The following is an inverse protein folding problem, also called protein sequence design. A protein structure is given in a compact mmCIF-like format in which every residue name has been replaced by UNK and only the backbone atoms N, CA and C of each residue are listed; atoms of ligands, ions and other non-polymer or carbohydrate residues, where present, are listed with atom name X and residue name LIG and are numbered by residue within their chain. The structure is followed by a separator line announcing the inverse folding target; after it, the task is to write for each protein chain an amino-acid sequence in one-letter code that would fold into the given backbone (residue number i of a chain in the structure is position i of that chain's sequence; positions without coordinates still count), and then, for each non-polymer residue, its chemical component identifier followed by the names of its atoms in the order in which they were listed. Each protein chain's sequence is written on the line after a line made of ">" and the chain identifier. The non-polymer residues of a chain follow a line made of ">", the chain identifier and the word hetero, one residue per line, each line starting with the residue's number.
data_IF_399702962159
#
_entry.id   IF_399702962159
#
_cell.length_a   1.000
_cell.length_b   1.000
_cell.length_c   1.000
_cell.angle_alpha   90.00
_cell.angle_beta   90.00
_cell.angle_gamma   90.00
#
_symmetry.space_group_name_H-M   'P 1'
#
loop_
_entity.id
_entity.type
_entity.pdbx_description
1 polymer ?
#
# COMPACT_ATOMS: atom_id res chain seq x y z
N UNK A 1 -27.55 8.07 -0.16
CA UNK A 1 -26.92 8.93 -0.88
C UNK A 1 -26.19 9.93 0.57
N UNK A 2 -25.08 9.94 0.45
CA UNK A 2 -23.80 10.63 1.42
C UNK A 2 -24.16 12.23 0.70
N UNK A 3 -24.19 12.86 1.75
CA UNK A 3 -23.88 14.04 1.03
C UNK A 3 -22.27 14.86 1.36
N UNK A 4 -21.34 14.97 0.71
CA UNK A 4 -20.24 15.67 1.41
C UNK A 4 -20.05 16.86 1.13
N UNK A 5 -20.27 17.66 2.35
CA UNK A 5 -19.71 18.76 2.53
C UNK A 5 -18.42 19.35 2.35
N UNK A 6 -18.37 20.49 1.20
CA UNK A 6 -16.80 21.14 0.77
C UNK A 6 -16.90 22.59 2.02
N UNK A 7 -15.80 22.48 2.28
CA UNK A 7 -15.15 24.03 3.25
C UNK A 7 -14.25 24.60 2.28
N UNK A 8 -13.87 25.91 2.22
CA UNK A 8 -13.09 26.47 1.80
C UNK A 8 -12.97 27.95 3.00
N UNK A 9 -11.70 27.79 3.71
CA UNK A 9 -10.89 28.43 4.52
C UNK A 9 -10.19 29.12 3.50
N UNK A 10 -10.31 30.64 3.24
CA UNK A 10 -9.48 31.46 3.53
C UNK A 10 -8.88 32.54 4.57
N UNK A 11 -7.39 32.52 4.63
CA UNK A 11 -6.90 33.04 5.61
C UNK A 11 -5.55 33.65 5.30
N UNK A 12 -5.18 34.76 5.39
CA UNK A 12 -3.73 35.46 5.86
C UNK A 12 -2.46 34.86 5.74
N UNK A 13 -1.58 34.92 4.65
CA UNK A 13 -0.22 34.54 4.90
C UNK A 13 0.77 33.96 6.37
N UNK A 14 0.36 35.07 6.98
CA UNK A 14 1.12 35.56 8.11
C UNK A 14 0.44 33.85 9.46
N UNK A 15 -0.51 33.78 8.90
CA UNK A 15 -1.61 32.23 9.64
C UNK A 15 -1.74 31.48 9.39
N UNK A 16 -1.22 31.22 8.05
CA UNK A 16 -1.35 29.54 6.62
C UNK A 16 -0.72 28.52 8.01
N UNK A 17 0.37 28.84 8.57
CA UNK A 17 0.85 27.83 8.82
C UNK A 17 -0.06 27.14 10.55
N UNK A 18 -0.20 27.95 10.80
CA UNK A 18 -1.04 28.16 12.26
C UNK A 18 -2.32 27.23 11.97
N UNK A 19 -3.11 27.56 10.92
CA UNK A 19 -4.10 27.48 10.06
C UNK A 19 -4.10 25.39 10.31
N UNK A 20 -2.55 25.72 9.08
CA UNK A 20 -2.40 24.21 8.67
C UNK A 20 -2.55 23.17 9.64
N UNK A 21 -1.77 23.63 11.03
CA UNK A 21 -1.56 22.85 12.28
C UNK A 21 -3.06 22.62 12.46
N UNK A 22 -4.16 23.82 12.78
CA UNK A 22 -5.52 23.26 13.88
C UNK A 22 -5.89 22.31 12.50
N UNK A 23 -6.01 22.22 10.96
CA UNK A 23 -7.31 21.73 10.63
C UNK A 23 -6.12 20.11 10.41
N UNK A 24 -4.84 20.25 10.69
CA UNK A 24 -4.50 18.50 10.89
C UNK A 24 -4.54 17.67 11.75
N UNK A 25 -5.60 18.84 12.73
CA UNK A 25 -5.58 17.85 14.17
C UNK A 25 -6.86 17.09 13.97
N UNK A 26 -8.09 18.02 13.53
CA UNK A 26 -9.10 18.02 13.06
C UNK A 26 -9.37 16.59 11.71
N UNK A 27 -8.63 16.63 11.20
CA UNK A 27 -9.07 16.17 9.55
C UNK A 27 -7.66 15.50 9.15
N UNK A 28 -7.90 13.87 10.00
CA UNK A 28 -6.44 13.29 9.64
C UNK A 28 -5.95 12.65 7.87
N UNK A 29 -7.51 12.74 7.19
CA UNK A 29 -7.70 12.72 5.81
C UNK A 29 -7.05 13.61 4.55
N UNK A 30 -6.48 14.62 5.18
CA UNK A 30 -5.75 15.89 4.39
C UNK A 30 -6.75 16.85 4.11
N UNK A 31 -5.77 17.71 3.33
CA UNK A 31 -6.74 19.21 2.52
C UNK A 31 -5.98 19.35 1.41
N UNK A 32 -5.89 20.48 0.13
CA UNK A 32 -5.87 20.66 -0.56
C UNK A 32 -5.88 22.70 -0.07
N UNK A 33 -4.25 22.67 -0.11
CA UNK A 33 -3.88 23.79 -0.06
C UNK A 33 -3.58 24.80 -0.99
N UNK A 34 -3.79 25.97 -1.52
CA UNK A 34 -3.88 26.45 -2.73
C UNK A 34 -3.49 28.36 -2.47
N UNK A 35 -2.41 28.35 -2.86
CA UNK A 35 -1.78 30.02 -2.46
C UNK A 35 -2.86 30.93 -3.47
N UNK A 36 -3.20 31.90 -3.08
CA UNK A 36 -4.10 33.01 -3.25
C UNK A 36 -3.62 34.01 -3.26
N UNK A 37 -3.77 35.33 -3.73
CA UNK A 37 -3.55 36.74 -3.72
C UNK A 37 -2.65 37.55 -2.82
N UNK A 38 -4.26 36.82 -1.69
CA UNK A 38 -3.72 37.60 -0.37
C UNK A 38 -3.59 36.52 1.19
N UNK A 39 -3.02 35.50 0.38
CA UNK A 39 -3.28 34.52 2.00
C UNK A 39 -2.86 33.22 1.14
N UNK A 40 -3.99 31.81 1.99
CA UNK A 40 -3.84 31.03 1.20
C UNK A 40 -5.27 30.21 1.43
N UNK A 41 -5.78 29.64 0.85
CA UNK A 41 -7.06 28.98 0.53
C UNK A 41 -6.77 27.14 0.99
N UNK A 42 -7.39 26.88 2.40
CA UNK A 42 -7.59 25.39 2.62
C UNK A 42 -9.02 24.86 1.92
N UNK A 43 -8.80 23.65 1.42
CA UNK A 43 -9.90 23.32 0.86
C UNK A 43 -10.09 21.70 1.18
N UNK A 44 -11.58 21.52 2.37
CA UNK A 44 -11.72 20.50 3.03
C UNK A 44 -12.76 19.62 2.65
N UNK A 45 -13.04 18.32 2.67
CA UNK A 45 -14.58 17.41 1.97
C UNK A 45 -14.95 16.71 3.28
N UNK A 46 -15.61 17.08 3.83
CA UNK A 46 -15.86 16.16 5.38
C UNK A 46 -18.00 15.21 4.91
N UNK A 47 -17.88 14.18 5.08
CA UNK A 47 -19.43 13.54 5.28
C UNK A 47 -19.80 13.47 6.63
N UNK A 48 -19.39 13.93 7.54
CA UNK A 48 -19.67 14.13 9.10
C UNK A 48 -20.40 15.68 9.36
N UNK A 49 -22.21 15.80 8.95
CA UNK A 49 -22.28 16.90 9.31
C UNK A 49 -21.97 17.95 10.79
N UNK A 50 -21.80 17.10 11.75
CA UNK A 50 -21.88 17.36 13.49
C UNK A 50 -20.33 18.09 13.09
N UNK A 51 -19.10 16.96 12.44
CA UNK A 51 -18.34 17.45 12.87
C UNK A 51 -17.67 18.86 12.04
N UNK A 52 -18.30 18.91 10.58
CA UNK A 52 -18.43 20.22 9.79
C UNK A 52 -18.78 21.44 10.55
N UNK A 53 -19.98 21.52 11.25
CA UNK A 53 -20.43 22.42 12.36
C UNK A 53 -19.61 22.84 13.29
N UNK A 54 -18.75 21.98 14.21
CA UNK A 54 -17.77 22.05 15.16
C UNK A 54 -16.54 22.70 14.78
N UNK A 55 -15.97 22.42 13.53
CA UNK A 55 -14.91 22.61 12.89
C UNK A 55 -14.56 24.18 12.23
N UNK A 56 -15.79 24.60 11.39
CA UNK A 56 -16.65 25.82 11.23
C UNK A 56 -16.39 26.96 12.39
N UNK A 57 -17.28 26.47 13.51
CA UNK A 57 -17.14 26.99 14.63
C UNK A 57 -15.84 27.53 15.16
N UNK A 58 -14.98 26.48 15.42
CA UNK A 58 -13.57 26.63 16.56
C UNK A 58 -12.96 27.45 15.32
N UNK A 59 -12.48 27.16 14.35
CA UNK A 59 -11.91 27.59 13.28
C UNK A 59 -12.23 29.26 13.06
N UNK A 60 -13.60 29.72 12.75
CA UNK A 60 -13.60 30.89 13.49
C UNK A 60 -13.69 31.71 14.48
N UNK A 61 -12.92 30.97 15.57
CA UNK A 61 -13.10 31.00 16.86
C UNK A 61 -11.69 31.73 16.97
N UNK A 62 -10.91 31.05 16.39
CA UNK A 62 -9.53 30.73 16.53
C UNK A 62 -8.80 31.83 15.65
N UNK A 63 -9.28 32.01 13.91
CA UNK A 63 -9.14 33.15 13.29
C UNK A 63 -10.40 33.66 12.64
N UNK A 64 -10.97 34.54 13.50
CA UNK A 64 -12.10 35.54 13.53
C UNK A 64 -12.21 36.51 12.05
N UNK A 65 -10.62 36.79 11.64
CA UNK A 65 -10.64 37.83 10.46
C UNK A 65 -10.56 36.73 9.22
N UNK A 66 -10.97 35.40 8.93
CA UNK A 66 -11.07 34.02 7.93
C UNK A 66 -12.22 34.10 7.34
N UNK A 67 -12.18 34.58 5.95
CA UNK A 67 -13.30 34.14 5.12
C UNK A 67 -13.58 32.68 4.78
N UNK A 68 -15.03 32.24 5.46
CA UNK A 68 -14.96 30.57 5.87
C UNK A 68 -16.38 30.35 4.88
N UNK A 69 -16.23 29.56 3.31
CA UNK A 69 -17.57 29.94 3.07
C UNK A 69 -17.61 27.78 2.46
N UNK A 70 -18.75 27.22 2.49
CA UNK A 70 -19.27 26.04 2.28
C UNK A 70 -20.42 25.92 1.16
N UNK A 71 -20.27 23.93 0.78
CA UNK A 71 -20.87 24.52 -0.04
C UNK A 71 -21.38 22.62 -0.15
N UNK A 72 -22.64 22.12 -0.34
CA UNK A 72 -23.27 20.80 -0.40
C UNK A 72 -23.12 20.54 -1.42
N UNK A 73 -21.77 19.39 -1.90
CA UNK A 73 -22.27 18.62 -3.40
C UNK A 73 -22.64 17.42 -3.09
N UNK A 74 -23.46 17.04 -3.95
CA UNK A 74 -24.04 15.45 -4.20
C UNK A 74 -23.14 14.42 -4.41
N UNK A 75 -22.60 13.45 -4.01
CA UNK A 75 -21.40 12.58 -3.67
C UNK A 75 -21.23 12.12 -5.25
N UNK A 76 -22.69 11.86 -5.94
CA UNK A 76 -22.33 11.33 -7.29
C UNK A 76 -20.85 11.83 -8.41
N UNK A 77 -20.84 13.18 -8.03
CA UNK A 77 -19.84 13.84 -9.19
C UNK A 77 -18.53 13.64 -8.58
N UNK A 78 -18.31 13.46 -6.96
CA UNK A 78 -16.92 12.81 -7.01
C UNK A 78 -16.23 11.73 -7.24
N UNK A 79 -17.44 10.39 -6.72
CA UNK A 79 -17.29 9.45 -6.87
C UNK A 79 -16.88 8.77 -8.06
N UNK A 80 -17.54 9.80 -8.99
CA UNK A 80 -17.26 9.39 -10.11
C UNK A 80 -16.12 9.58 -10.99
N UNK A 81 -15.63 11.07 -10.66
CA UNK A 81 -14.38 11.85 -11.01
C UNK A 81 -13.22 11.65 -10.89
N UNK A 82 -12.70 11.07 -9.16
CA UNK A 82 -11.78 10.31 -8.96
C UNK A 82 -11.64 8.79 -9.55
N UNK A 83 -12.49 7.88 -9.94
CA UNK A 83 -12.44 7.13 -10.53
C UNK A 83 -11.53 7.06 -12.03
N UNK A 84 -11.70 8.30 -12.74
CA UNK A 84 -11.11 8.37 -13.88
C UNK A 84 -9.66 8.60 -13.70
N UNK A 85 -8.95 8.97 -12.59
CA UNK A 85 -8.07 9.37 -12.43
C UNK A 85 -7.16 7.98 -12.27
N UNK A 86 -7.69 6.99 -11.58
CA UNK A 86 -7.44 5.35 -11.66
C UNK A 86 -7.08 4.43 -13.44
N UNK A 87 -5.68 4.96 -13.56
CA UNK A 87 -5.35 4.10 -15.04
C UNK A 87 -5.15 2.69 -14.56
N UNK A 88 -5.68 1.46 -15.06
CA UNK A 88 -4.56 0.22 -15.06
C UNK A 88 -3.04 0.64 -15.06
N UNK A 89 -2.53 -0.23 -14.41
CA UNK A 89 -0.94 -0.05 -13.98
C UNK A 89 -0.61 -1.55 -14.35
N UNK A 90 0.47 -1.88 -15.30
CA UNK A 90 1.17 -2.68 -15.69
C UNK A 90 2.37 -3.27 -14.85
N UNK A 91 2.59 -4.22 -14.14
CA UNK A 91 3.67 -4.74 -13.24
C UNK A 91 4.81 -5.53 -14.07
N UNK A 92 5.55 -5.57 -14.90
CA UNK A 92 5.90 -6.29 -15.51
C UNK A 92 5.32 -6.54 -16.95
N UNK A 93 5.26 -7.88 -17.62
CA UNK A 93 4.44 -8.66 -18.35
C UNK A 93 3.66 -9.47 -17.66
N UNK A 94 3.73 -9.41 -16.54
CA UNK A 94 2.47 -10.67 -16.04
C UNK A 94 1.39 -9.86 -15.79
N UNK A 95 1.57 -9.07 -14.87
CA UNK A 95 0.67 -8.62 -13.77
C UNK A 95 -0.21 -6.94 -14.57
N UNK A 96 -1.69 -6.85 -14.17
CA UNK A 96 -2.07 -6.36 -14.27
C UNK A 96 -2.74 -5.64 -13.26
N UNK A 97 -2.55 -4.29 -12.82
CA UNK A 97 -3.70 -4.33 -11.39
C UNK A 97 -4.45 -3.24 -11.97
N UNK A 98 -5.94 -3.30 -11.62
CA UNK A 98 -7.09 -2.73 -12.01
C UNK A 98 -8.09 -2.40 -11.15
N UNK A 99 -8.65 -1.16 -10.91
CA UNK A 99 -9.76 -1.43 -10.09
C UNK A 99 -11.37 -1.70 -10.18
N UNK A 100 -12.25 -2.25 -9.43
CA UNK A 100 -13.11 -3.03 -9.89
C UNK A 100 -13.94 -2.79 -11.07
N UNK A 101 -13.83 -1.43 -11.21
CA UNK A 101 -15.25 -1.00 -12.30
C UNK A 101 -14.19 -0.84 -13.82
N UNK A 102 -13.10 -1.02 -14.16
CA UNK A 102 -12.75 -1.21 -14.99
C UNK A 102 -12.15 -2.72 -15.43
N UNK A 103 -12.66 -3.85 -14.68
CA UNK A 103 -12.35 -5.38 -14.82
C UNK A 103 -13.09 -5.55 -16.23
N UNK A 104 -14.34 -5.41 -16.63
CA UNK A 104 -15.05 -6.02 -17.90
C UNK A 104 -14.43 -5.14 -19.00
N UNK A 105 -14.39 -5.87 -19.90
CA UNK A 105 -13.78 -6.02 -21.35
C UNK A 105 -12.10 -5.79 -21.48
N UNK A 106 -11.79 -6.15 -20.50
CA UNK A 106 -9.59 -5.87 -20.86
C UNK A 106 -9.34 -7.23 -21.22
N UNK A 107 -9.36 -7.52 -22.73
CA UNK A 107 -8.77 -9.10 -23.10
C UNK A 107 -7.46 -8.70 -23.54
N UNK A 108 -6.71 -9.34 -22.17
CA UNK A 108 -5.11 -9.32 -22.54
C UNK A 108 -4.20 -10.46 -21.94
N UNK A 109 -3.46 -11.28 -22.60
CA UNK A 109 -2.92 -12.22 -21.63
C UNK A 109 -2.49 -11.97 -20.27
N UNK A 110 -2.50 -10.93 -19.58
CA UNK A 110 -1.80 -10.80 -18.45
C UNK A 110 -2.70 -10.89 -17.22
N UNK A 111 -1.87 -11.30 -15.98
CA UNK A 111 -2.97 -11.63 -15.07
C UNK A 111 -3.62 -10.54 -13.89
N UNK A 112 -4.85 -10.40 -14.57
CA UNK A 112 -5.35 -9.35 -13.41
C UNK A 112 -5.39 -9.21 -12.12
N UNK A 113 -5.07 -8.29 -11.19
CA UNK A 113 -5.21 -7.97 -10.14
C UNK A 113 -6.32 -6.82 -9.49
N UNK A 114 -7.66 -7.04 -9.09
CA UNK A 114 -8.56 -5.92 -8.77
C UNK A 114 -8.01 -5.53 -7.48
N UNK A 115 -7.84 -4.32 -7.74
CA UNK A 115 -7.95 -4.00 -6.41
C UNK A 115 -8.43 -2.38 -5.85
N UNK A 116 -9.64 -2.22 -5.37
CA UNK A 116 -10.49 -1.39 -5.00
C UNK A 116 -9.65 0.19 -4.21
N UNK A 117 -9.20 1.34 -5.02
CA UNK A 117 -8.53 2.14 -4.22
C UNK A 117 -8.90 2.80 -2.89
N UNK A 118 -9.01 2.37 -1.77
CA UNK A 118 -8.78 2.84 -0.41
C UNK A 118 -7.63 3.34 0.31
N UNK A 119 -8.27 3.67 1.65
CA UNK A 119 -6.79 4.62 2.57
C UNK A 119 -5.56 3.34 2.90
N UNK A 120 -5.61 1.94 2.56
CA UNK A 120 -4.51 1.41 2.86
C UNK A 120 -3.67 1.02 1.82
N UNK A 121 -2.55 1.18 2.42
CA UNK A 121 -1.22 1.04 1.80
C UNK A 121 -1.39 0.06 0.65
N UNK A 122 -0.61 0.16 -0.67
CA UNK A 122 -0.94 -0.92 -1.82
C UNK A 122 -1.41 -1.00 -2.95
N UNK A 123 -2.40 0.48 -3.20
CA UNK A 123 -3.09 0.75 -5.09
C UNK A 123 -2.40 0.17 -5.89
N UNK A 124 -1.14 -0.40 -6.01
CA UNK A 124 -0.34 -0.83 -7.01
C UNK A 124 0.45 0.19 -7.69
N UNK A 125 0.18 1.44 -7.45
CA UNK A 125 0.62 2.80 -8.37
C UNK A 125 1.92 3.18 -7.48
N UNK A 126 2.19 2.52 -6.03
CA UNK A 126 3.57 2.87 -5.88
C UNK A 126 4.55 1.90 -6.30
N UNK A 127 5.76 2.38 -6.53
CA UNK A 127 6.72 1.86 -7.30
C UNK A 127 7.63 0.29 -6.42
N UNK A 128 7.79 0.41 -4.94
CA UNK A 128 8.21 -0.50 -4.49
C UNK A 128 7.05 -2.09 -4.53
N UNK A 129 5.65 -1.98 -4.69
CA UNK A 129 4.45 -2.44 -5.11
C UNK A 129 4.56 -2.95 -6.35
N UNK A 130 4.59 -2.22 -7.66
CA UNK A 130 5.54 -3.03 -8.74
C UNK A 130 6.42 -3.26 -9.19
N UNK A 131 7.63 -3.00 -8.67
CA UNK A 131 8.77 -3.68 -8.45
C UNK A 131 8.67 -5.30 -7.95
N UNK A 132 8.21 -5.74 -6.49
CA UNK A 132 7.52 -6.52 -5.97
C UNK A 132 7.08 -7.89 -6.71
N UNK A 133 5.92 -7.40 -7.44
CA UNK A 133 5.08 -7.91 -8.83
C UNK A 133 5.66 -8.55 -9.61
N UNK A 134 6.70 -7.14 -10.52
CA UNK A 134 7.18 -7.65 -11.85
C UNK A 134 8.49 -9.18 -11.18
N UNK A 135 9.09 -8.94 -10.18
CA UNK A 135 10.24 -9.44 -9.39
C UNK A 135 9.04 -10.92 -9.43
N UNK A 136 8.34 -11.12 -8.75
CA UNK A 136 7.15 -12.59 -8.56
C UNK A 136 7.00 -12.77 -10.01
N UNK A 137 6.35 -12.05 -11.27
CA UNK A 137 6.43 -12.35 -12.10
C UNK A 137 7.47 -13.17 -13.12
N UNK A 138 8.78 -12.38 -12.89
CA UNK A 138 10.04 -12.83 -13.25
C UNK A 138 10.55 -14.58 -12.81
N UNK A 139 10.43 -14.71 -11.42
CA UNK A 139 10.19 -15.49 -11.15
C UNK A 139 9.40 -16.97 -11.23
N UNK A 140 8.21 -16.48 -11.09
CA UNK A 140 7.36 -17.46 -11.91
C UNK A 140 7.74 -18.19 -13.49
N UNK A 141 8.42 -17.06 -14.50
CA UNK A 141 8.74 -17.31 -15.76
C UNK A 141 10.32 -18.29 -15.51
N UNK A 142 10.34 -18.07 -14.36
CA UNK A 142 12.14 -18.52 -14.37
C UNK A 142 11.45 -20.06 -14.10
N UNK A 143 10.51 -20.47 -13.77
CA UNK A 143 10.54 -21.86 -12.47
C UNK A 143 10.66 -21.76 -11.04
N UNK A 144 11.35 -20.64 -10.75
CA UNK A 144 11.93 -20.27 -9.36
C UNK A 144 10.96 -20.52 -7.73
N UNK A 145 9.58 -20.05 -8.63
CA UNK A 145 8.51 -20.20 -8.24
C UNK A 145 7.18 -20.79 -8.97
N UNK A 146 6.32 -22.08 -8.51
CA UNK A 146 5.74 -22.57 -8.71
C UNK A 146 4.21 -22.75 -8.35
N UNK A 147 3.29 -23.15 -9.18
CA UNK A 147 1.63 -23.59 -8.65
C UNK A 147 1.86 -24.45 -7.66
N UNK A 148 1.19 -24.53 -6.29
CA UNK A 148 1.69 -25.38 -5.12
C UNK A 148 1.91 -25.11 -4.44
N UNK A 149 3.53 -24.49 -4.66
CA UNK A 149 4.39 -23.85 -3.29
C UNK A 149 3.40 -22.64 -2.86
N UNK A 150 3.88 -22.77 -1.63
CA UNK A 150 3.90 -22.12 -0.53
C UNK A 150 4.34 -20.72 -0.05
N UNK A 151 3.65 -19.40 0.34
CA UNK A 151 4.24 -17.73 0.46
C UNK A 151 3.60 -17.87 1.51
N UNK A 152 4.54 -16.60 2.27
CA UNK A 152 4.15 -15.79 3.13
C UNK A 152 4.30 -13.83 2.55
N UNK A 153 3.23 -13.42 3.17
CA UNK A 153 3.47 -12.41 2.75
C UNK A 153 3.03 -11.63 3.61
N UNK A 154 4.62 -10.55 4.36
CA UNK A 154 4.49 -9.77 5.73
C UNK A 154 4.58 -8.45 5.30
N UNK A 155 3.57 -7.71 5.91
CA UNK A 155 3.06 -6.65 6.05
C UNK A 155 2.28 -6.75 4.21
N UNK A 156 1.15 -7.22 4.38
CA UNK A 156 0.34 -7.36 3.08
C UNK A 156 -0.36 -6.31 2.60
N UNK A 157 -0.41 -5.06 3.60
CA UNK A 157 -1.69 -4.37 3.34
C UNK A 157 -3.09 -4.46 2.45
N UNK A 158 -3.09 -3.87 1.14
CA UNK A 158 -4.30 -4.14 0.63
C UNK A 158 -4.30 -5.49 0.38
N UNK A 159 -3.17 -6.11 0.08
CA UNK A 159 -3.29 -7.90 -0.14
C UNK A 159 -2.73 -7.88 -1.51
N UNK A 160 -2.48 -6.99 -2.15
CA UNK A 160 -2.00 -7.00 -3.91
C UNK A 160 -0.95 -7.87 -4.45
N UNK A 161 -0.26 -8.42 -2.97
CA UNK A 161 1.45 -9.07 -3.61
C UNK A 161 0.60 -10.54 -3.28
N UNK A 162 0.19 -10.45 -2.07
CA UNK A 162 -0.53 -12.47 -1.81
C UNK A 162 -1.42 -12.53 -2.74
N UNK A 163 -2.34 -11.64 -3.85
CA UNK A 163 -3.58 -11.72 -4.78
C UNK A 163 -3.02 -12.42 -5.73
N UNK A 164 -1.54 -11.94 -6.20
CA UNK A 164 -0.60 -11.85 -7.48
C UNK A 164 -0.26 -13.66 -6.92
N UNK A 165 -0.04 -13.63 -6.18
CA UNK A 165 0.90 -15.10 -6.16
C UNK A 165 -0.12 -16.47 -5.96
N UNK A 166 -1.55 -15.92 -5.20
CA UNK A 166 -2.41 -16.45 -5.70
C UNK A 166 -3.10 -16.73 -7.06
N UNK A 167 -3.00 -15.72 -7.47
CA UNK A 167 -3.66 -15.77 -8.92
C UNK A 167 -2.38 -16.99 -9.84
N UNK A 168 -0.91 -16.93 -9.47
CA UNK A 168 -0.15 -17.63 -10.23
C UNK A 168 -0.30 -18.86 -9.45
N UNK A 169 -0.96 -19.74 -8.54
CA UNK A 169 -1.39 -20.92 -8.04
C UNK A 169 -0.69 -21.20 -6.79
N UNK A 170 -0.14 -20.20 -6.02
CA UNK A 170 0.60 -20.26 -4.98
C UNK A 170 -0.41 -20.27 -3.58
N UNK A 171 -0.25 -21.15 -2.58
CA UNK A 171 -0.95 -20.99 -1.52
C UNK A 171 -0.05 -20.49 -0.45
N UNK A 172 -0.83 -19.29 0.55
CA UNK A 172 0.07 -18.90 1.53
C UNK A 172 -0.77 -18.29 2.61
N UNK A 173 0.14 -17.53 3.22
CA UNK A 173 -0.25 -16.55 4.81
C UNK A 173 -0.15 -15.45 4.27
N UNK A 174 -0.38 -14.24 4.90
CA UNK A 174 -0.44 -12.75 4.31
C UNK A 174 -0.89 -12.34 6.10
N UNK A 175 0.38 -11.55 6.68
CA UNK A 175 0.08 -10.84 7.82
C UNK A 175 0.27 -9.62 7.71
N UNK A 176 -1.02 -8.77 8.39
CA UNK A 176 -0.36 -7.16 8.87
C UNK A 176 -0.47 -6.78 10.35
N UNK A 177 0.10 -5.80 10.89
CA UNK A 177 -0.49 -5.97 12.40
C UNK A 177 -1.15 -4.76 12.60
N UNK A 178 -1.96 -3.87 11.40
CA UNK A 178 -2.65 -3.00 11.14
C UNK A 178 -4.01 -3.74 10.88
N UNK A 179 -5.25 -4.26 11.90
CA UNK A 179 -6.18 -4.75 11.69
C UNK A 179 -7.10 -4.11 10.57
N UNK A 180 -6.95 -2.88 10.10
CA UNK A 180 -7.80 -2.02 8.90
C UNK A 180 -7.47 -2.28 7.43
N UNK A 181 -5.65 -2.93 7.42
CA UNK A 181 -4.89 -2.97 6.05
C UNK A 181 -5.56 -4.87 6.05
N UNK A 182 -6.02 -5.61 6.57
CA UNK A 182 -6.13 -6.95 7.10
C UNK A 182 -7.50 -7.12 6.36
N UNK A 183 -8.35 -6.00 6.96
CA UNK A 183 -10.06 -5.77 6.58
C UNK A 183 -10.04 -5.38 5.09
N UNK A 184 -9.11 -4.61 4.65
CA UNK A 184 -9.04 -4.32 3.35
C UNK A 184 -8.34 -5.53 2.40
N UNK A 185 -7.72 -6.18 3.11
CA UNK A 185 -7.36 -7.26 2.25
C UNK A 185 -8.29 -8.42 2.07
N UNK A 186 -8.73 -8.57 2.83
CA UNK A 186 -10.25 -10.04 2.89
C UNK A 186 -10.91 -9.12 1.89
N UNK A 187 -11.72 -8.08 1.46
CA UNK A 187 -12.37 -7.43 0.78
C UNK A 187 -11.79 -7.68 -0.50
N UNK A 188 -10.30 -7.13 -0.89
CA UNK A 188 -9.27 -7.47 -2.14
C UNK A 188 -9.41 -8.95 -2.29
N UNK A 189 -9.11 -9.69 -1.86
CA UNK A 189 -8.87 -11.41 -1.89
C UNK A 189 -10.75 -11.80 -1.70
N UNK A 190 -11.68 -11.57 -1.45
CA UNK A 190 -12.81 -12.23 -2.01
C UNK A 190 -13.52 -10.91 -3.56
N UNK A 191 -12.80 -10.13 -3.81
CA UNK A 191 -13.29 -9.27 -5.23
C UNK A 191 -11.91 -10.42 -6.62
N UNK A 192 -11.17 -10.86 -6.14
CA UNK A 192 -10.33 -11.73 -6.59
C UNK A 192 -10.45 -13.37 -7.02
N UNK A 193 -12.04 -13.59 -6.01
CA UNK A 193 -11.72 -14.76 -6.05
C UNK A 193 -11.01 -15.61 -5.58
N UNK A 194 -9.61 -15.36 -4.85
CA UNK A 194 -8.60 -16.19 -4.44
C UNK A 194 -8.67 -16.47 -2.37
N UNK A 195 -10.27 -16.75 -2.12
CA UNK A 195 -9.96 -17.00 -0.65
C UNK A 195 -9.64 -18.16 -0.28
N UNK A 196 -9.54 -19.55 -1.36
CA UNK A 196 -9.20 -20.50 -1.15
C UNK A 196 -8.19 -20.83 -0.98
N UNK A 197 -6.97 -19.49 -1.46
CA UNK A 197 -5.48 -20.05 -1.34
C UNK A 197 -4.80 -19.30 -0.51
N UNK A 198 -5.29 -18.26 0.45
CA UNK A 198 -4.89 -17.33 1.56
C UNK A 198 -5.42 -17.20 2.55
N UNK A 199 -4.59 -17.44 3.76
CA UNK A 199 -4.60 -16.99 5.21
C UNK A 199 -4.57 -15.74 5.75
N UNK A 200 -5.48 -14.97 5.96
CA UNK A 200 -5.32 -13.64 6.22
C UNK A 200 -5.26 -13.32 7.92
N UNK A 201 -4.37 -12.84 8.37
CA UNK A 201 -4.31 -12.36 10.30
C UNK A 201 -3.70 -11.53 10.41
N UNK A 202 -4.15 -10.74 11.23
CA UNK A 202 -3.73 -9.40 12.24
C UNK A 202 -2.14 -10.09 12.73
N UNK A 203 -1.32 -9.60 12.52
CA UNK A 203 -0.24 -9.94 12.96
C UNK A 203 1.20 -9.46 12.65
N UNK A 204 2.49 -10.31 13.25
CA UNK A 204 3.40 -10.39 12.21
C UNK A 204 4.53 -11.83 12.68
N UNK A 205 5.52 -11.81 11.92
CA UNK A 205 6.32 -12.76 12.20
C UNK A 205 6.86 -13.44 13.09
N UNK A 206 6.28 -13.19 14.23
CA UNK A 206 6.55 -13.52 15.96
C UNK A 206 5.13 -14.41 16.31
N UNK A 207 3.87 -14.03 15.28
CA UNK A 207 2.80 -14.84 15.27
C UNK A 207 2.83 -16.44 14.77
N UNK A 208 3.78 -16.36 13.82
CA UNK A 208 4.40 -18.14 13.36
C UNK A 208 5.04 -18.93 14.02
N UNK A 209 4.35 -20.76 13.91
CA UNK A 209 5.54 -21.18 14.32
C UNK A 209 6.93 -21.12 13.86
N UNK A 210 7.92 -21.43 14.81
CA UNK A 210 9.00 -21.14 13.99
C UNK A 210 9.57 -22.64 12.74
N UNK A 211 8.30 -23.91 13.05
CA UNK A 211 8.44 -24.51 12.06
C UNK A 211 7.81 -24.45 10.53
N UNK A 212 7.13 -23.50 10.76
CA UNK A 212 6.23 -22.79 9.34
C UNK A 212 7.63 -22.44 8.53
N UNK A 213 7.99 -22.89 6.97
CA UNK A 213 8.57 -22.48 6.29
C UNK A 213 7.50 -22.45 4.68
N UNK A 214 8.34 -21.43 4.43
CA UNK A 214 7.73 -21.05 2.82
C UNK A 214 8.60 -21.11 1.62
N UNK A 215 8.48 -21.86 0.70
CA UNK A 215 9.00 -21.81 -0.82
C UNK A 215 9.19 -20.24 -1.01
N UNK A 216 8.60 -19.11 -1.00
CA UNK A 216 8.59 -17.69 -1.16
C UNK A 216 7.89 -17.28 0.22
N UNK A 217 9.51 -15.70 0.57
CA UNK A 217 8.54 -15.22 1.62
C UNK A 217 9.09 -13.85 1.07
N UNK A 218 7.95 -12.61 0.77
CA UNK A 218 7.82 -11.49 0.59
C UNK A 218 7.43 -10.30 1.50
N UNK A 219 8.13 -9.06 1.42
CA UNK A 219 7.86 -8.24 2.46
C UNK A 219 7.94 -6.79 1.92
N UNK A 220 6.73 -6.38 1.51
CA UNK A 220 7.41 -4.48 1.11
C UNK A 220 7.07 -3.79 2.45
N UNK A 221 8.07 -3.82 3.13
CA UNK A 221 7.55 -2.85 4.33
C UNK A 221 8.89 -2.04 4.92
N UNK A 222 8.81 -1.22 5.49
CA UNK A 222 9.92 -0.42 6.17
C UNK A 222 11.52 -0.63 6.24
N UNK A 223 12.08 -0.40 5.84
CA UNK A 223 13.51 -0.98 6.76
C UNK A 223 14.13 -0.91 8.00
N UNK A 224 13.81 -0.23 8.31
CA UNK A 224 14.16 -0.52 10.26
C UNK A 224 13.29 -2.05 10.76
N UNK A 225 12.25 -2.65 10.46
CA UNK A 225 11.43 -3.95 10.75
C UNK A 225 12.26 -4.73 9.58
N UNK A 226 12.55 -4.35 8.50
CA UNK A 226 13.22 -5.77 7.44
C UNK A 226 14.88 -5.82 8.34
N UNK A 227 15.51 -5.01 8.73
CA UNK A 227 16.63 -4.94 9.84
C UNK A 227 16.02 -5.92 10.98
N UNK A 228 15.56 -4.91 11.86
CA UNK A 228 15.31 -6.05 13.43
C UNK A 228 14.59 -7.45 13.18
N UNK A 229 14.04 -7.77 12.19
CA UNK A 229 13.43 -8.96 11.88
C UNK A 229 14.02 -9.99 11.22
N UNK A 230 15.44 -9.58 10.85
CA UNK A 230 16.13 -10.45 9.18
C UNK A 230 16.22 -11.76 9.47
N UNK A 231 16.90 -11.80 10.86
CA UNK A 231 16.17 -13.70 11.35
C UNK A 231 15.41 -14.59 11.38
N UNK A 232 14.28 -13.58 12.07
CA UNK A 232 12.98 -14.40 11.87
C UNK A 232 12.35 -14.57 10.02
N UNK A 233 12.58 -13.32 9.50
CA UNK A 233 12.09 -13.76 7.94
C UNK A 233 13.01 -14.98 7.46
N UNK A 234 14.05 -14.72 7.58
CA UNK A 234 15.20 -15.98 6.92
C UNK A 234 15.05 -17.04 7.36
N UNK A 235 14.25 -17.97 8.88
CA UNK A 235 14.12 -18.70 9.30
C UNK A 235 13.16 -19.16 8.68
N UNK A 236 12.21 -18.82 7.84
CA UNK A 236 10.95 -19.08 7.20
C UNK A 236 10.72 -19.03 6.04
N UNK A 237 11.96 -19.21 5.26
CA UNK A 237 12.50 -19.55 4.22
C UNK A 237 12.75 -20.88 4.08
N UNK A 238 11.89 -21.94 3.44
CA UNK A 238 12.80 -22.79 2.99
C UNK A 238 13.93 -22.97 2.39
N UNK A 239 15.04 -24.42 2.73
CA UNK A 239 16.09 -24.24 2.05
C UNK A 239 15.65 -24.70 0.14
N UNK A 240 16.95 -23.73 -0.62
CA UNK A 240 16.15 -23.66 -1.74
C UNK A 240 15.36 -22.54 -2.38
N UNK A 241 14.53 -22.02 -1.49
CA UNK A 241 13.59 -20.90 -1.01
C UNK A 241 13.78 -19.52 -1.94
N UNK A 242 12.96 -18.28 -2.17
CA UNK A 242 13.53 -17.58 -2.35
C UNK A 242 12.96 -16.34 -1.13
N UNK A 243 13.64 -15.26 -1.32
CA UNK A 243 13.08 -13.85 -0.54
C UNK A 243 13.18 -13.04 -1.23
N UNK A 244 11.79 -11.89 -1.24
CA UNK A 244 12.14 -10.70 -2.02
C UNK A 244 11.60 -9.84 -0.52
N UNK A 245 12.15 -8.62 -0.80
CA UNK A 245 12.17 -7.11 0.05
C UNK A 245 12.48 -6.39 -0.67
N UNK A 246 11.42 -4.97 -0.03
CA UNK A 246 10.95 -3.88 -0.71
C UNK A 246 10.60 -2.52 0.31
N UNK A 247 10.23 -1.66 0.02
CA UNK A 247 10.00 -0.70 0.74
C UNK A 247 11.25 0.22 1.17
N UNK A 248 12.46 -0.10 0.16
CA UNK A 248 13.52 0.42 1.08
C UNK A 248 14.16 1.39 -0.16
N UNK A 249 14.80 1.88 0.33
CA UNK A 249 15.30 3.40 -0.47
C UNK A 249 16.78 2.79 -0.66
N UNK A 250 16.66 3.17 -2.23
CA UNK A 250 18.25 2.48 -2.69
C UNK A 250 19.87 2.90 -2.56
N UNK A 251 19.59 4.62 -2.11
CA UNK A 251 20.53 5.29 -1.83
C UNK A 251 21.06 4.80 -0.28
N UNK A 252 19.92 4.96 0.45
CA UNK A 252 20.00 5.45 1.83
C UNK A 252 19.82 4.44 2.72
N UNK A 253 19.40 3.36 2.54
CA UNK A 253 19.04 2.03 3.59
C UNK A 253 19.34 1.02 2.49
N UNK A 254 19.67 0.69 1.34
CA UNK A 254 19.66 -0.88 0.69
C UNK A 254 20.93 -1.54 1.03
N UNK A 255 21.87 -0.99 1.51
CA UNK A 255 23.37 -1.71 2.19
C UNK A 255 23.31 -1.65 3.55
N UNK A 256 22.17 -1.45 4.31
CA UNK A 256 22.04 -1.52 5.24
C UNK A 256 21.00 -2.52 5.91
N UNK A 257 20.14 -2.88 4.70
CA UNK A 257 19.32 -4.33 4.51
C UNK A 257 19.85 -5.08 3.91
N UNK A 258 20.81 -5.50 3.56
CA UNK A 258 21.32 -6.38 2.49
C UNK A 258 22.40 -6.77 3.57
N UNK A 259 23.39 -5.91 4.33
CA UNK A 259 24.05 -6.43 5.60
C UNK A 259 23.85 -6.93 6.80
N UNK A 260 22.35 -6.63 6.83
CA UNK A 260 21.62 -7.16 8.13
C UNK A 260 21.41 -9.06 7.56
N UNK A 261 20.99 -9.32 6.47
CA UNK A 261 20.79 -10.75 5.65
C UNK A 261 21.97 -11.36 5.34
N UNK A 262 22.71 -10.56 4.77
CA UNK A 262 24.69 -11.56 4.62
C UNK A 262 25.36 -12.23 5.69
N UNK A 263 24.98 -11.32 6.96
CA UNK A 263 25.16 -11.59 8.08
C UNK A 263 24.38 -13.37 8.35
N UNK A 264 23.60 -13.93 7.79
CA UNK A 264 22.88 -14.82 7.95
C UNK A 264 23.24 -15.72 7.01
N UNK A 265 24.79 -15.74 6.53
CA UNK A 265 24.90 -16.50 5.01
C UNK A 265 24.16 -17.25 4.28
N UNK A 266 22.66 -16.08 3.75
CA UNK A 266 22.24 -16.25 2.81
C UNK A 266 22.64 -15.66 1.51
N UNK A 267 23.80 -15.29 1.15
CA UNK A 267 24.40 -14.95 -0.08
C UNK A 267 24.23 -13.48 -0.48
N UNK A 268 24.25 -12.70 -1.34
CA UNK A 268 23.73 -11.51 -2.24
C UNK A 268 23.23 -11.30 -2.24
N UNK A 269 22.09 -10.68 -2.65
CA UNK A 269 20.79 -10.33 -3.24
C UNK A 269 21.00 -10.08 -4.53
N UNK A 270 19.92 -10.20 -5.89
CA UNK A 270 19.97 -9.05 -6.66
C UNK A 270 18.99 -8.29 -6.57
N UNK A 271 19.23 -6.78 -6.88
CA UNK A 271 18.72 -5.57 -6.74
C UNK A 271 18.03 -4.99 -8.24
N UNK A 272 16.83 -4.96 -7.75
CA UNK A 272 16.28 -4.19 -8.77
C UNK A 272 15.59 -2.77 -8.32
N UNK A 273 15.76 -1.87 -9.43
CA UNK A 273 15.89 -0.46 -9.15
C UNK A 273 14.93 -0.04 -9.84
N UNK A 274 13.78 1.24 -9.64
CA UNK A 274 12.61 2.15 -9.86
C UNK A 274 13.07 3.75 -8.88
N UNK A 275 13.08 4.45 -9.78
CA UNK A 275 13.10 5.55 -9.44
C UNK A 275 14.30 5.84 -8.24
N UNK A 276 13.82 6.10 -6.90
CA UNK A 276 14.64 5.91 -5.42
C UNK A 276 14.53 4.66 -5.03
N UNK A 277 13.61 3.59 -5.31
CA UNK A 277 13.49 2.53 -4.71
C UNK A 277 14.22 1.40 -5.16
N UNK A 278 14.08 0.34 -4.17
CA UNK A 278 14.72 -0.31 -4.23
C UNK A 278 13.97 -2.46 -4.13
N UNK A 279 14.24 -3.54 -4.71
CA UNK A 279 13.89 -4.47 -4.05
C UNK A 279 14.68 -5.31 -4.16
N UNK A 280 15.28 -6.18 -3.57
CA UNK A 280 16.14 -6.87 -3.04
C UNK A 280 15.62 -8.67 -3.32
N UNK A 281 16.63 -9.44 -3.87
CA UNK A 281 15.86 -10.49 -4.25
C UNK A 281 17.24 -11.78 -4.02
N UNK A 282 16.79 -12.92 -3.00
CA UNK A 282 17.61 -13.88 -2.97
C UNK A 282 16.85 -14.94 -3.29
N UNK A 283 16.92 -15.76 -4.18
CA UNK A 283 16.89 -17.33 -4.87
C UNK A 283 17.80 -18.26 -4.05
N UNK A 284 17.36 -19.36 -4.03
CA UNK A 284 17.41 -20.96 -3.49
C UNK A 284 18.67 -20.37 -2.07
N UNK A 285 18.07 -19.60 -0.83
CA UNK A 285 17.80 -19.29 0.45
C UNK A 285 18.47 -20.78 1.05
N UNK A 286 19.73 -20.63 1.63
CA UNK A 286 20.39 -21.95 2.50
C UNK A 286 20.60 -22.71 1.38
N UNK A 287 20.91 -22.85 0.69
CA UNK A 287 21.65 -24.33 -0.46
C UNK A 287 22.73 -24.48 -0.40
#
# INVERSE_FOLDING_TARGET
>A
MSTLLKIEFMISEDKADEAGVFISSKVPHGWEETPVENGRLFTLYLEDHSLFIEMVREFKTHFPDSDVKHSEQESEDWSMAWKDFFNPVNCGETFRILPPWLEDGVDDSTTHIVIEPKMAFGTGHHPTTALCLETIGKLAKTDAIRPGQTFLDLGTGSGILAIGLCKLGLIGTALDIDPQAVECAVENVEANDVTGCLDLAVGSIDCLDENFKFELVVANILSGPLIEMAVDITSHVKPGGSLILSGILADKQADAVTKAYEKLDIGSPQRFIEGEWICLVWENVGD
#
